data_IF_523352355002
#
_entry.id   IF_523352355002
#
_cell.length_a   1.000
_cell.length_b   1.000
_cell.length_c   1.000
_cell.angle_alpha   90.00
_cell.angle_beta   90.00
_cell.angle_gamma   90.00
#
_symmetry.space_group_name_H-M   'P 1'
#
loop_
_entity.id
_entity.type
_entity.pdbx_description
1 polymer ?
#
# COMPACT_ATOMS: atom_id res chain seq x y z
N UNK A 1 14.46 -21.15 -8.47
CA UNK A 1 14.78 -19.25 -7.75
C UNK A 1 16.21 -19.42 -6.75
N UNK A 2 16.20 -20.26 -6.17
CA UNK A 2 17.49 -19.75 -5.32
C UNK A 2 18.92 -20.36 -5.98
N UNK A 3 18.89 -21.01 -7.21
CA UNK A 3 20.19 -21.25 -7.89
C UNK A 3 20.33 -19.73 -8.75
N UNK A 4 19.02 -19.22 -9.22
CA UNK A 4 19.06 -18.06 -10.19
C UNK A 4 19.76 -16.87 -9.17
N UNK A 5 19.62 -16.79 -8.42
CA UNK A 5 19.86 -15.62 -7.55
C UNK A 5 21.31 -15.98 -6.84
N UNK A 6 21.85 -16.93 -6.57
CA UNK A 6 22.92 -17.24 -6.56
C UNK A 6 23.93 -16.59 -7.84
N UNK A 7 23.33 -17.10 -9.12
CA UNK A 7 24.48 -17.00 -10.24
C UNK A 7 24.60 -15.24 -10.61
N UNK A 8 23.39 -14.67 -10.08
CA UNK A 8 22.94 -13.36 -10.23
C UNK A 8 23.73 -12.52 -8.84
N UNK A 9 24.39 -13.02 -8.19
CA UNK A 9 24.72 -12.44 -7.53
C UNK A 9 26.75 -12.79 -7.40
N UNK A 10 26.64 -13.68 -8.20
CA UNK A 10 27.76 -14.41 -8.92
C UNK A 10 28.31 -13.03 -10.14
N UNK A 11 27.56 -13.37 -10.81
CA UNK A 11 27.69 -12.23 -12.04
C UNK A 11 27.58 -10.80 -11.85
N UNK A 12 26.95 -10.36 -10.88
CA UNK A 12 27.41 -8.76 -9.97
C UNK A 12 28.51 -8.54 -9.33
N UNK A 13 29.02 -9.75 -8.37
CA UNK A 13 30.26 -9.49 -7.41
C UNK A 13 29.81 -9.38 -6.13
N UNK A 14 28.42 -9.04 -5.86
CA UNK A 14 27.22 -9.11 -5.03
C UNK A 14 27.77 -10.42 -3.48
N UNK A 15 28.04 -10.42 -2.26
CA UNK A 15 28.01 -11.13 -1.87
C UNK A 15 26.69 -11.82 -1.24
N UNK A 16 26.08 -13.22 -1.59
CA UNK A 16 24.76 -13.80 -1.12
C UNK A 16 24.21 -13.15 0.19
N UNK A 17 25.13 -13.49 1.19
CA UNK A 17 24.86 -13.01 2.69
C UNK A 17 24.26 -11.22 2.95
N UNK A 18 24.96 -10.54 1.59
CA UNK A 18 24.40 -9.11 1.79
C UNK A 18 23.27 -9.32 0.92
N UNK A 19 23.24 -9.28 0.18
CA UNK A 19 21.78 -9.31 -0.20
C UNK A 19 20.89 -10.28 0.31
N UNK A 20 20.81 -11.11 1.24
CA UNK A 20 19.93 -11.73 2.39
C UNK A 20 19.72 -10.69 3.54
N UNK A 21 20.74 -10.39 3.82
CA UNK A 21 20.87 -9.15 4.85
C UNK A 21 20.18 -8.09 4.29
N UNK A 22 19.92 -7.52 3.61
CA UNK A 22 19.14 -5.98 2.86
C UNK A 22 17.83 -6.10 2.57
N UNK A 23 17.54 -7.64 2.22
CA UNK A 23 16.15 -8.39 2.02
C UNK A 23 15.46 -8.98 3.16
N UNK A 24 16.00 -9.12 4.18
CA UNK A 24 15.47 -9.05 5.74
C UNK A 24 15.67 -7.62 6.30
N UNK A 25 16.23 -6.77 6.05
CA UNK A 25 15.83 -5.41 6.14
C UNK A 25 15.22 -4.60 5.73
N UNK A 26 14.82 -4.92 4.66
CA UNK A 26 13.74 -4.30 3.77
C UNK A 26 11.85 -5.08 4.17
N UNK A 27 12.47 -6.11 4.46
CA UNK A 27 11.47 -7.11 4.85
C UNK A 27 10.97 -6.44 6.53
N UNK A 28 11.81 -6.25 7.51
CA UNK A 28 11.27 -6.12 8.41
C UNK A 28 11.29 -4.19 8.78
N UNK A 29 11.80 -3.44 7.47
CA UNK A 29 10.91 -2.10 7.53
C UNK A 29 9.75 -2.01 7.58
N UNK A 30 9.50 -2.89 6.39
CA UNK A 30 8.06 -2.81 5.67
C UNK A 30 7.28 -3.31 7.03
N UNK A 31 7.30 -4.39 7.63
CA UNK A 31 6.77 -5.13 8.93
C UNK A 31 6.23 -3.80 9.76
N UNK A 32 7.16 -3.39 9.73
CA UNK A 32 7.31 -2.39 11.38
C UNK A 32 6.50 -1.25 11.40
N UNK A 33 6.23 -0.55 9.56
CA UNK A 33 5.87 0.53 8.99
C UNK A 33 6.53 1.18 9.00
N UNK A 34 8.33 1.80 8.69
CA UNK A 34 9.38 2.22 9.04
C UNK A 34 9.05 2.72 7.10
N UNK A 35 9.31 1.59 6.14
CA UNK A 35 9.18 1.89 5.11
C UNK A 35 7.67 1.62 4.27
N UNK A 36 7.82 2.43 3.50
CA UNK A 36 6.10 2.74 2.42
C UNK A 36 5.79 1.43 1.65
N UNK A 37 5.06 0.97 2.40
CA UNK A 37 3.96 -0.39 1.76
C UNK A 37 2.32 0.18 0.94
N UNK A 38 2.70 0.42 -0.42
CA UNK A 38 1.35 0.07 -1.12
C UNK A 38 -0.01 0.13 -0.77
N UNK A 39 0.05 -1.55 -0.45
CA UNK A 39 -0.61 -2.48 0.32
C UNK A 39 -1.37 -2.49 1.59
N UNK A 40 -0.39 -1.31 2.66
CA UNK A 40 -0.88 -1.01 3.82
C UNK A 40 -1.42 0.45 3.70
N UNK A 41 -1.06 1.10 2.69
CA UNK A 41 -1.37 2.54 2.41
C UNK A 41 -2.70 2.90 1.73
N UNK A 42 -3.26 1.10 0.75
CA UNK A 42 -4.70 0.96 0.34
C UNK A 42 -5.38 0.82 1.62
N UNK A 43 -4.89 -0.12 2.26
CA UNK A 43 -5.74 -0.53 3.79
C UNK A 43 -6.43 0.69 3.87
N UNK A 44 -5.35 1.38 4.75
CA UNK A 44 -5.55 2.95 5.43
C UNK A 44 -6.72 3.73 4.90
N UNK A 45 -6.51 3.82 3.33
CA UNK A 45 -7.58 4.73 2.92
C UNK A 45 -9.15 3.95 2.97
N UNK A 46 -8.64 2.70 2.80
CA UNK A 46 -10.07 2.03 3.02
C UNK A 46 -10.77 2.38 4.25
N UNK A 47 -10.00 2.40 4.97
CA UNK A 47 -10.72 1.88 6.96
C UNK A 47 -10.70 4.13 7.05
N UNK A 48 -9.95 5.10 6.18
CA UNK A 48 -10.57 6.31 6.78
C UNK A 48 -11.81 6.65 5.36
N UNK A 49 -12.52 5.56 4.22
CA UNK A 49 -13.59 5.86 3.72
C UNK A 49 -14.64 5.25 4.79
N UNK A 50 -14.13 4.02 5.29
CA UNK A 50 -15.88 4.02 6.06
C UNK A 50 -15.97 4.65 7.60
N UNK A 51 -14.73 4.99 8.13
CA UNK A 51 -14.94 6.30 9.04
C UNK A 51 -15.59 7.87 9.05
N UNK A 52 -15.43 8.10 7.34
CA UNK A 52 -15.88 8.97 6.77
C UNK A 52 -17.29 8.55 6.29
N UNK A 53 -17.44 8.10 5.88
CA UNK A 53 -19.32 7.63 5.55
C UNK A 53 -19.62 7.13 6.85
N UNK A 54 -19.42 6.53 8.13
CA UNK A 54 -20.03 6.41 9.23
C UNK A 54 -20.04 8.06 9.79
N UNK A 55 -19.15 8.70 10.00
CA UNK A 55 -19.18 10.09 10.15
C UNK A 55 -20.16 10.87 9.71
N UNK A 56 -20.89 10.71 8.11
CA UNK A 56 -22.06 11.43 7.32
C UNK A 56 -22.84 11.13 8.02
N UNK A 57 -22.94 9.45 7.68
CA UNK A 57 -24.31 8.52 8.51
C UNK A 57 -24.71 9.85 9.79
N UNK A 58 -23.77 9.73 10.61
CA UNK A 58 -24.08 9.95 11.81
C UNK A 58 -24.30 11.64 12.01
N UNK A 59 -23.50 12.43 11.27
CA UNK A 59 -23.62 14.03 11.90
C UNK A 59 -24.04 15.03 10.26
N UNK A 60 -24.49 14.30 9.28
CA UNK A 60 -24.96 14.92 7.93
C UNK A 60 -25.72 13.80 6.64
N UNK A 61 -26.22 13.15 7.04
CA UNK A 61 -27.62 11.78 6.49
C UNK A 61 -27.98 12.33 5.43
N UNK A 62 -28.47 13.55 5.54
CA UNK A 62 -28.73 14.13 4.29
C UNK A 62 -27.95 14.53 3.47
N UNK A 63 -26.35 14.78 3.53
CA UNK A 63 -25.23 14.79 2.77
C UNK A 63 -24.69 13.43 1.85
N UNK A 64 -25.02 12.68 2.66
CA UNK A 64 -24.25 11.04 2.11
C UNK A 64 -24.28 10.77 0.57
N UNK A 65 -25.25 11.13 -0.28
CA UNK A 65 -25.45 10.71 -1.51
C UNK A 65 -24.85 11.75 -2.27
N UNK A 66 -24.40 12.81 -1.79
CA UNK A 66 -23.61 14.05 -2.42
C UNK A 66 -22.19 13.63 -2.22
N UNK A 67 -21.73 13.06 -0.82
CA UNK A 67 -20.31 12.55 -0.28
C UNK A 67 -20.31 11.48 -0.98
N UNK A 68 -20.96 10.09 -1.22
CA UNK A 68 -20.66 9.03 -2.52
C UNK A 68 -20.36 9.45 -3.61
N UNK A 69 -21.02 10.35 -4.26
CA UNK A 69 -20.96 10.70 -5.82
C UNK A 69 -19.47 11.84 -5.71
N UNK A 70 -19.09 12.48 -4.58
CA UNK A 70 -17.89 13.24 -4.87
C UNK A 70 -16.79 12.12 -4.58
N UNK A 71 -16.74 10.70 -3.78
CA UNK A 71 -15.33 9.83 -3.72
C UNK A 71 -15.57 9.21 -5.44
N UNK A 72 -17.07 8.58 -5.74
CA UNK A 72 -16.80 7.83 -7.10
C UNK A 72 -16.39 8.95 -8.57
N UNK A 73 -16.45 10.27 -8.38
CA UNK A 73 -15.97 11.27 -9.08
C UNK A 73 -14.74 11.04 -8.80
N UNK A 74 -14.14 10.79 -8.57
CA UNK A 74 -12.49 11.02 -7.42
C UNK A 74 -11.89 9.58 -8.08
N UNK A 75 -12.69 8.66 -7.82
CA UNK A 75 -12.16 7.59 -8.27
C UNK A 75 -11.89 6.55 -9.51
N UNK A 76 -13.14 7.30 -10.34
CA UNK A 76 -12.92 7.66 -11.61
C UNK A 76 -11.90 8.29 -12.29
N UNK A 77 -11.74 9.19 -11.95
CA UNK A 77 -10.40 10.16 -12.40
C UNK A 77 -8.78 9.38 -12.26
N UNK A 78 -8.83 8.14 -11.28
CA UNK A 78 -7.50 7.56 -11.22
C UNK A 78 -7.50 6.08 -11.74
N UNK A 79 -8.47 5.23 -11.91
CA UNK A 79 -8.96 4.37 -12.75
C UNK A 79 -8.81 4.24 -14.36
N UNK A 80 -8.96 5.45 -14.95
CA UNK A 80 -9.34 5.65 -16.12
C UNK A 80 -10.48 5.27 -16.53
N UNK A 81 -11.25 6.60 -16.82
CA UNK A 81 -12.62 6.97 -18.01
C UNK A 81 -11.87 7.04 -19.36
#
# INVERSE_FOLDING_TARGET
>A
MAKAVASWCESNSIPAARLVRDALQLYFDVKAGKAFDPQRMAIICEYTQLVADEWVKKNAPDRRDEFLATVDARLDRHHGG
#
